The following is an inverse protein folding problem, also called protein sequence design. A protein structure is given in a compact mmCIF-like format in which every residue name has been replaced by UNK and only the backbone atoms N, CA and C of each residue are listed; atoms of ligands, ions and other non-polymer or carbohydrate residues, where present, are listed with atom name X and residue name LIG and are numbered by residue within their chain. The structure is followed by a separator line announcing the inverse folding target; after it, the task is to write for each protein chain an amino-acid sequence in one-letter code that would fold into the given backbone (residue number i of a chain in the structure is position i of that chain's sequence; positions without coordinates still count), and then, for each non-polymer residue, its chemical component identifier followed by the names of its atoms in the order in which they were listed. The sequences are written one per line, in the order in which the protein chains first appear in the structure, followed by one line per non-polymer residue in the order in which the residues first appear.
data_IF_940747879571
#
_entry.id   IF_940747879571
#
_cell.length_a   1.000
_cell.length_b   1.000
_cell.length_c   1.000
_cell.angle_alpha   90.00
_cell.angle_beta   90.00
_cell.angle_gamma   90.00
#
_symmetry.space_group_name_H-M   'P 1'
#
loop_
_entity.id
_entity.type
_entity.pdbx_description
1 polymer ?
#
# COMPACT_ATOMS: atom_id res chain seq x y z
N UNK A 1 8.52 -26.50 -10.18
CA UNK A 1 9.86 -26.49 -10.05
C UNK A 1 10.16 -25.52 -10.01
N UNK A 2 10.86 -24.95 -8.88
CA UNK A 2 11.67 -23.46 -9.18
C UNK A 2 12.50 -22.91 -10.53
N UNK A 3 12.02 -22.04 -10.79
CA UNK A 3 12.70 -21.42 -12.26
C UNK A 3 14.19 -22.39 -12.40
N UNK A 4 14.62 -22.48 -13.67
CA UNK A 4 16.34 -22.89 -13.98
C UNK A 4 17.01 -22.56 -13.61
N UNK A 5 16.74 -21.07 -12.72
CA UNK A 5 17.74 -20.19 -11.53
C UNK A 5 17.13 -20.46 -10.63
N UNK A 6 16.34 -21.11 -10.29
CA UNK A 6 16.01 -21.15 -8.39
C UNK A 6 16.82 -22.35 -8.12
N UNK A 7 16.79 -22.19 -6.28
CA UNK A 7 17.72 -23.19 -5.30
C UNK A 7 17.00 -24.35 -5.30
N UNK A 8 17.57 -25.65 -4.92
CA UNK A 8 16.90 -26.93 -4.82
C UNK A 8 15.78 -26.59 -3.27
N UNK A 9 14.54 -26.89 -3.57
CA UNK A 9 13.87 -26.90 -2.10
C UNK A 9 14.74 -27.73 -0.90
N UNK A 10 15.14 -29.11 -1.22
CA UNK A 10 16.13 -29.53 -0.14
C UNK A 10 17.02 -28.49 0.65
N UNK A 11 17.16 -27.19 0.07
CA UNK A 11 18.20 -26.30 0.59
C UNK A 11 17.61 -25.47 1.17
N UNK A 12 16.38 -25.54 1.45
CA UNK A 12 15.69 -24.78 2.31
C UNK A 12 16.28 -24.55 4.11
N UNK A 13 16.04 -25.84 4.58
CA UNK A 13 16.52 -25.61 5.99
C UNK A 13 17.61 -25.09 6.29
N UNK A 14 18.65 -25.28 5.38
CA UNK A 14 19.97 -25.26 5.40
C UNK A 14 19.94 -23.47 4.98
N UNK A 15 19.47 -22.93 4.14
CA UNK A 15 19.24 -21.16 3.87
C UNK A 15 18.52 -20.65 5.43
N UNK A 16 17.57 -21.09 5.86
CA UNK A 16 17.01 -20.62 7.28
C UNK A 16 17.88 -20.56 8.28
N UNK A 17 18.77 -21.57 8.42
CA UNK A 17 19.82 -21.45 9.27
C UNK A 17 20.76 -20.20 9.42
N UNK A 18 21.13 -20.37 8.06
CA UNK A 18 21.90 -18.59 7.46
C UNK A 18 20.94 -17.78 7.72
N UNK A 19 19.60 -17.58 7.51
CA UNK A 19 18.57 -16.41 8.23
C UNK A 19 18.89 -15.85 9.32
N UNK A 20 18.47 -17.19 10.05
CA UNK A 20 18.59 -16.97 11.59
C UNK A 20 20.18 -16.67 12.08
N UNK A 21 20.98 -17.30 11.45
CA UNK A 21 22.37 -16.53 11.67
C UNK A 21 22.47 -15.07 11.59
N UNK A 22 22.14 -14.65 10.51
CA UNK A 22 22.05 -13.22 9.79
C UNK A 22 20.74 -12.09 10.77
N UNK A 23 19.77 -12.71 11.14
CA UNK A 23 19.16 -11.83 12.43
C UNK A 23 19.78 -12.27 14.22
N UNK A 24 20.76 -13.06 13.92
CA UNK A 24 21.11 -13.08 15.74
C UNK A 24 22.43 -11.85 15.60
N UNK A 25 22.78 -11.72 14.34
CA UNK A 25 24.03 -10.40 14.22
C UNK A 25 23.07 -9.16 14.59
N UNK A 26 21.96 -9.07 14.09
CA UNK A 26 21.21 -8.03 13.99
C UNK A 26 20.29 -7.84 15.21
N UNK A 27 20.62 -8.44 16.56
CA UNK A 27 20.01 -8.74 17.44
C UNK A 27 18.75 -9.13 18.05
N UNK A 28 18.36 -10.28 16.89
CA UNK A 28 17.79 -10.79 17.41
C UNK A 28 17.40 -11.98 18.12
N UNK A 29 16.57 -11.82 19.46
CA UNK A 29 17.09 -13.14 20.83
C UNK A 29 16.94 -14.49 20.42
N UNK A 30 17.33 -15.58 20.71
CA UNK A 30 17.11 -16.96 20.28
C UNK A 30 15.48 -17.26 20.98
N UNK A 31 15.13 -16.67 21.87
CA UNK A 31 13.62 -16.72 22.32
C UNK A 31 12.80 -16.10 20.71
N UNK A 32 13.08 -15.04 20.39
CA UNK A 32 12.39 -14.84 19.03
C UNK A 32 12.47 -15.61 17.78
N UNK A 33 13.43 -16.21 17.88
CA UNK A 33 13.94 -17.27 16.36
C UNK A 33 13.19 -18.18 16.38
N UNK A 34 12.89 -19.31 17.93
CA UNK A 34 11.90 -19.99 18.09
C UNK A 34 10.49 -19.97 18.05
N UNK A 35 10.33 -18.68 18.82
CA UNK A 35 9.21 -18.52 18.68
C UNK A 35 8.41 -18.30 16.87
N UNK A 36 9.14 -17.31 16.22
CA UNK A 36 9.37 -16.94 14.66
C UNK A 36 8.95 -17.99 13.63
N UNK A 37 9.96 -18.97 14.04
CA UNK A 37 10.17 -20.29 13.44
C UNK A 37 9.32 -21.59 13.55
N UNK A 38 8.12 -21.44 14.87
CA UNK A 38 8.12 -22.79 15.16
C UNK A 38 7.20 -23.25 14.21
N UNK A 39 6.63 -22.85 12.78
CA UNK A 39 5.91 -22.89 11.82
C UNK A 39 6.21 -23.15 10.83
N UNK A 40 8.34 -22.71 10.90
CA UNK A 40 8.73 -22.63 9.56
C UNK A 40 8.46 -23.40 7.89
N UNK A 41 8.32 -23.26 7.29
CA UNK A 41 7.87 -24.33 6.25
C UNK A 41 8.04 -23.40 4.70
N UNK A 42 8.73 -24.52 3.68
CA UNK A 42 8.36 -23.73 2.71
C UNK A 42 7.43 -23.67 2.00
N UNK A 43 6.71 -22.66 1.18
CA UNK A 43 5.32 -22.33 0.86
C UNK A 43 5.75 -22.44 -1.05
N UNK A 44 5.41 -23.29 -1.55
CA UNK A 44 5.35 -22.95 -3.27
C UNK A 44 4.96 -22.37 -3.41
N UNK A 45 3.44 -22.03 -3.19
CA UNK A 45 1.65 -21.36 -3.66
C UNK A 45 2.25 -19.54 -3.88
N UNK A 46 3.81 -19.23 -2.60
CA UNK A 46 3.69 -17.60 -2.75
C UNK A 46 4.66 -17.42 -4.02
N UNK A 47 5.32 -18.28 -4.24
CA UNK A 47 6.49 -18.55 -5.55
C UNK A 47 5.70 -18.24 -6.87
N UNK A 48 4.56 -19.01 -7.08
CA UNK A 48 3.65 -18.86 -8.19
C UNK A 48 2.60 -17.73 -7.82
N UNK A 49 2.49 -17.48 -7.05
CA UNK A 49 1.82 -15.93 -6.86
C UNK A 49 2.49 -14.44 -7.15
N UNK A 50 3.97 -15.18 -7.23
CA UNK A 50 4.88 -13.45 -7.40
C UNK A 50 5.33 -13.79 -8.85
N UNK A 51 5.16 -14.68 -9.65
CA UNK A 51 5.28 -15.11 -10.70
C UNK A 51 4.27 -14.55 -11.53
N UNK A 52 2.99 -15.10 -10.92
CA UNK A 52 1.92 -14.65 -11.90
C UNK A 52 1.85 -12.82 -11.93
N UNK A 53 1.98 -12.25 -11.14
CA UNK A 53 1.66 -11.14 -10.68
C UNK A 53 2.29 -10.14 -11.79
N UNK A 54 3.37 -10.51 -12.46
CA UNK A 54 4.13 -9.89 -13.52
C UNK A 54 3.88 -10.31 -15.15
N UNK A 55 2.85 -10.80 -15.28
CA UNK A 55 2.67 -11.39 -16.22
C UNK A 55 0.50 -10.78 -16.79
N UNK A 56 0.25 -9.53 -15.75
CA UNK A 56 -1.14 -9.19 -16.42
C UNK A 56 -0.71 -7.81 -16.72
N UNK A 57 -0.99 -8.14 -17.97
CA UNK A 57 -1.21 -6.27 -18.34
C UNK A 57 -2.97 -5.99 -18.37
N UNK A 58 -3.44 -5.42 -18.20
CA UNK A 58 -4.99 -4.62 -18.41
C UNK A 58 -4.76 -2.88 -18.16
N UNK A 59 -5.97 -2.45 -18.65
CA UNK A 59 -6.07 -1.35 -18.67
C UNK A 59 -6.63 -0.83 -17.94
N UNK A 60 -6.20 0.89 -17.51
CA UNK A 60 -6.78 1.68 -16.63
C UNK A 60 -8.11 1.33 -16.28
N UNK A 61 -9.21 1.05 -17.58
CA UNK A 61 -10.59 0.69 -17.48
C UNK A 61 -10.99 -0.74 -16.69
N UNK A 62 -10.24 -1.39 -16.97
CA UNK A 62 -10.66 -2.83 -17.15
C UNK A 62 -9.95 -2.92 -15.49
N UNK A 63 -9.10 -2.43 -15.13
CA UNK A 63 -8.64 -2.37 -13.84
C UNK A 63 -9.49 -1.64 -12.70
N UNK A 64 -10.16 -0.39 -12.74
CA UNK A 64 -11.42 0.12 -12.43
C UNK A 64 -12.59 -0.57 -12.60
N UNK A 65 -13.04 -0.85 -13.21
CA UNK A 65 -13.87 -2.13 -13.17
C UNK A 65 -14.07 -3.22 -12.13
N UNK A 66 -12.93 -3.75 -11.98
CA UNK A 66 -12.61 -4.44 -11.46
C UNK A 66 -12.70 -4.47 -9.34
N UNK A 67 -12.22 -3.49 -9.72
CA UNK A 67 -11.38 -2.92 -7.84
C UNK A 67 -12.39 -1.82 -7.72
N UNK A 68 -12.92 -1.30 -8.13
CA UNK A 68 -14.35 -0.09 -8.00
C UNK A 68 -15.75 -0.47 -8.62
N UNK A 69 -16.35 -1.49 -7.69
CA UNK A 69 -17.57 -1.97 -8.28
C UNK A 69 -18.72 -1.24 -7.35
N UNK A 70 -19.72 -0.73 -7.91
CA UNK A 70 -20.85 -0.24 -7.61
C UNK A 70 -21.02 -1.10 -5.93
N UNK A 71 -21.26 -2.24 -5.40
CA UNK A 71 -20.99 -2.80 -4.37
C UNK A 71 -20.26 -2.51 -3.37
N UNK A 72 -19.14 -2.35 -4.20
CA UNK A 72 -17.37 -1.78 -2.93
C UNK A 72 -17.91 -0.18 -2.30
N UNK A 73 -18.49 0.42 -3.22
CA UNK A 73 -18.64 1.97 -2.98
C UNK A 73 -19.44 1.89 -2.33
N UNK A 74 -20.86 1.24 -2.24
CA UNK A 74 -21.77 1.15 -1.73
C UNK A 74 -21.42 0.58 -0.03
N UNK A 75 -20.55 -0.40 0.18
CA UNK A 75 -20.16 -0.45 1.34
C UNK A 75 -18.95 0.78 1.61
N UNK A 76 -18.21 1.06 1.29
CA UNK A 76 -17.43 1.82 1.22
C UNK A 76 -18.25 3.81 1.91
N UNK A 77 -19.10 3.76 1.50
CA UNK A 77 -20.17 4.99 2.10
C UNK A 77 -20.97 4.54 3.53
N UNK A 78 -21.65 2.98 3.69
CA UNK A 78 -22.34 2.85 4.83
C UNK A 78 -20.93 2.58 6.04
N UNK A 79 -19.26 1.88 5.87
CA UNK A 79 -18.61 1.84 6.62
C UNK A 79 -18.26 3.20 6.99
N UNK A 80 -17.95 4.48 6.18
CA UNK A 80 -17.84 6.18 5.79
C UNK A 80 -18.60 6.60 7.62
N UNK A 81 -19.90 6.14 6.79
CA UNK A 81 -21.18 6.96 8.14
C UNK A 81 -21.06 6.37 9.43
N UNK A 82 -20.97 5.33 9.36
CA UNK A 82 -20.55 4.08 10.75
C UNK A 82 -19.40 4.49 11.50
N UNK A 83 -18.70 4.76 10.94
CA UNK A 83 -17.10 5.32 12.36
C UNK A 83 -16.65 6.04 11.90
N UNK A 84 -17.90 7.17 11.70
CA UNK A 84 -17.54 8.84 11.83
C UNK A 84 -16.90 8.93 13.00
N UNK A 85 -17.15 8.50 14.19
CA UNK A 85 -16.84 8.80 15.45
C UNK A 85 -15.18 8.64 15.04
N UNK A 86 -14.76 7.21 14.87
CA UNK A 86 -13.54 6.78 15.21
C UNK A 86 -12.60 7.98 14.29
N UNK A 87 -13.20 7.71 12.78
CA UNK A 87 -11.98 7.84 11.38
C UNK A 87 -12.20 9.77 12.06
N UNK A 88 -13.18 10.31 12.80
CA UNK A 88 -12.70 11.91 12.79
C UNK A 88 -11.84 12.10 13.56
N UNK A 89 -11.52 11.94 14.99
CA UNK A 89 -10.27 11.61 15.70
C UNK A 89 -9.25 11.42 15.06
N UNK A 90 -9.00 10.21 14.24
CA UNK A 90 -7.54 9.92 13.49
C UNK A 90 -7.59 11.14 12.59
N UNK A 91 -8.50 12.01 11.80
CA UNK A 91 -8.29 13.12 10.75
C UNK A 91 -7.90 14.25 11.95
N UNK A 92 -8.73 14.44 12.90
CA UNK A 92 -8.23 15.48 13.49
C UNK A 92 -6.41 15.63 14.30
N UNK A 93 -5.85 14.23 14.59
CA UNK A 93 -4.91 14.11 15.14
C UNK A 93 -3.65 13.68 14.06
N UNK A 94 -4.00 13.43 12.62
CA UNK A 94 -3.27 13.11 11.46
C UNK A 94 -3.08 14.28 10.43
N UNK A 95 -4.58 14.96 10.24
CA UNK A 95 -4.48 15.65 9.03
C UNK A 95 -5.15 15.22 7.84
N UNK A 96 -5.55 14.01 7.97
CA UNK A 96 -5.79 13.07 6.46
C UNK A 96 -7.26 13.10 6.30
N UNK A 97 -7.53 13.28 5.48
CA UNK A 97 -9.43 13.01 5.63
C UNK A 97 -9.95 11.65 5.52
N UNK A 98 -11.02 11.64 5.85
CA UNK A 98 -11.47 9.81 6.45
C UNK A 98 -11.92 9.44 5.26
N UNK A 99 -12.11 9.94 4.36
CA UNK A 99 -12.50 9.36 2.99
C UNK A 99 -11.35 8.59 1.89
N UNK A 100 -10.31 9.08 2.84
CA UNK A 100 -8.63 8.27 1.98
C UNK A 100 -8.25 7.30 3.25
N UNK A 101 -8.68 7.44 4.09
CA UNK A 101 -8.70 6.14 4.99
C UNK A 101 -9.61 5.08 4.42
N UNK A 102 -11.02 4.70 4.47
CA UNK A 102 -11.87 4.12 4.47
C UNK A 102 -11.46 3.10 2.88
N UNK A 103 -10.80 4.54 1.71
CA UNK A 103 -10.80 4.12 0.24
C UNK A 103 -9.60 3.15 0.60
N UNK A 104 -8.63 3.31 1.48
CA UNK A 104 -7.42 2.63 0.97
C UNK A 104 -7.56 1.43 2.05
N UNK A 105 -8.14 1.62 3.16
CA UNK A 105 -9.23 -0.08 4.07
C UNK A 105 -9.36 -0.75 3.07
N UNK A 106 -10.96 -0.10 2.42
CA UNK A 106 -11.73 -0.96 1.06
C UNK A 106 -10.49 -1.52 0.10
N UNK A 107 -9.82 -0.75 -0.47
CA UNK A 107 -9.01 -1.47 -1.78
C UNK A 107 -7.71 -2.11 -1.02
N UNK A 108 -6.99 -2.39 0.16
CA UNK A 108 -6.18 -3.05 0.61
C UNK A 108 -6.35 -4.43 0.92
N UNK A 109 -7.50 -4.36 1.52
CA UNK A 109 -8.71 -5.37 2.56
C UNK A 109 -9.45 -6.16 2.63
N UNK A 110 -10.41 -4.97 1.60
CA UNK A 110 -11.86 -5.15 1.67
C UNK A 110 -12.67 -5.22 2.51
N UNK A 111 -12.13 -3.79 3.31
CA UNK A 111 -12.71 -3.24 4.87
C UNK A 111 -12.33 -4.27 5.70
N UNK A 112 -11.23 -4.83 5.92
CA UNK A 112 -10.72 -6.07 6.84
C UNK A 112 -11.06 -7.70 6.97
N UNK A 113 -12.15 -7.67 5.57
CA UNK A 113 -12.43 -9.02 5.07
C UNK A 113 -11.21 -9.98 4.80
N UNK A 114 -10.71 -9.20 3.75
CA UNK A 114 -9.22 -10.38 2.92
C UNK A 114 -7.99 -10.01 3.64
N UNK A 115 -7.21 -10.29 4.76
CA UNK A 115 -5.46 -10.36 5.06
C UNK A 115 -4.75 -10.87 4.64
N UNK A 116 -5.30 -12.27 4.38
CA UNK A 116 -4.11 -13.51 3.94
C UNK A 116 -4.35 -14.18 5.08
N UNK A 117 -3.60 -15.21 5.12
CA UNK A 117 -3.55 -16.80 5.78
C UNK A 117 -2.23 -17.10 5.90
N UNK A 118 -1.04 -16.82 5.24
CA UNK A 118 -0.11 -17.19 5.09
C UNK A 118 0.77 -16.97 6.55
N UNK A 119 1.32 -17.76 7.32
CA UNK A 119 2.48 -17.62 7.92
C UNK A 119 3.46 -16.78 7.43
N UNK A 120 3.64 -15.09 7.55
CA UNK A 120 4.60 -13.97 7.03
C UNK A 120 5.76 -14.69 6.94
N UNK A 121 6.74 -15.54 8.25
CA UNK A 121 7.58 -15.64 8.14
C UNK A 121 7.88 -16.36 7.45
N UNK A 122 7.16 -17.94 7.30
CA UNK A 122 7.70 -19.26 6.13
C UNK A 122 7.75 -18.33 4.48
N UNK A 123 6.50 -17.39 4.41
CA UNK A 123 6.08 -16.71 3.14
C UNK A 123 7.40 -15.76 2.62
N UNK A 124 8.05 -15.00 3.60
CA UNK A 124 9.34 -14.09 3.22
C UNK A 124 10.35 -14.78 3.38
N UNK A 125 10.62 -15.92 3.79
CA UNK A 125 11.90 -16.72 4.05
C UNK A 125 11.63 -17.76 2.65
N UNK A 126 11.01 -18.16 2.03
CA UNK A 126 10.59 -18.40 0.84
C UNK A 126 10.76 -17.69 -0.37
N UNK A 127 10.51 -16.86 -0.36
CA UNK A 127 10.48 -15.21 -0.96
C UNK A 127 12.09 -14.98 -1.26
N UNK A 128 12.86 -14.98 -0.45
CA UNK A 128 13.87 -14.27 -0.09
C UNK A 128 14.86 -15.83 -0.73
N UNK A 129 14.39 -17.31 -0.48
CA UNK A 129 15.06 -18.37 -0.94
C UNK A 129 14.76 -18.27 -2.33
N UNK A 130 13.62 -18.38 -3.27
CA UNK A 130 13.70 -18.05 -4.43
C UNK A 130 14.69 -16.91 -5.29
N UNK A 131 15.56 -16.39 -4.55
CA UNK A 131 16.07 -15.22 -4.77
C UNK A 131 16.00 -14.06 -6.25
N UNK A 132 15.13 -14.65 -6.34
CA UNK A 132 14.64 -12.91 -7.57
C UNK A 132 14.78 -11.81 -6.80
N UNK A 133 14.62 -11.48 -5.14
CA UNK A 133 14.62 -10.08 -4.93
C UNK A 133 15.09 -10.83 -3.33
N UNK A 134 15.78 -11.16 -3.24
CA UNK A 134 16.19 -11.63 -2.07
C UNK A 134 16.83 -10.72 -1.03
N UNK A 135 17.64 -9.57 -1.22
CA UNK A 135 17.62 -8.87 -0.50
C UNK A 135 16.51 -8.23 -0.23
N UNK A 136 15.57 -7.55 -0.68
CA UNK A 136 14.01 -6.77 -0.72
C UNK A 136 13.67 -7.66 1.18
N UNK A 137 13.29 -8.92 0.38
CA UNK A 137 12.54 -10.35 1.25
C UNK A 137 13.35 -10.30 2.71
N UNK A 138 14.60 -10.74 1.99
CA UNK A 138 15.56 -10.74 3.50
C UNK A 138 15.62 -9.22 4.51
N UNK A 139 15.40 -8.22 4.07
CA UNK A 139 15.39 -7.27 4.55
C UNK A 139 14.28 -7.17 5.18
N UNK A 140 12.52 -7.62 4.76
CA UNK A 140 11.02 -7.71 5.04
C UNK A 140 11.30 -8.51 6.12
N UNK A 141 11.94 -9.91 5.99
CA UNK A 141 12.00 -10.73 7.24
C UNK A 141 12.53 -10.38 8.30
N UNK A 142 13.87 -9.69 8.42
CA UNK A 142 14.33 -8.93 9.62
C UNK A 142 13.10 -7.63 10.21
N UNK A 143 12.51 -7.17 9.69
CA UNK A 143 11.48 -6.31 10.36
C UNK A 143 10.46 -7.26 11.04
N UNK A 144 9.86 -8.28 10.27
CA UNK A 144 8.92 -8.98 10.53
C UNK A 144 9.45 -9.34 12.43
N UNK A 145 10.65 -10.04 12.42
CA UNK A 145 11.08 -10.78 13.74
C UNK A 145 11.43 -9.34 14.41
N UNK A 146 11.43 -7.79 14.14
CA UNK A 146 11.60 -7.32 15.29
C UNK A 146 10.24 -6.95 15.68
N UNK A 147 9.71 -6.91 15.20
CA UNK A 147 8.25 -6.70 15.40
C UNK A 147 8.14 -7.77 16.28
N UNK A 148 8.06 -9.19 15.83
CA UNK A 148 7.92 -9.70 16.92
C UNK A 148 8.82 -9.71 18.51
N UNK A 149 9.92 -9.73 18.54
CA UNK A 149 11.46 -9.44 19.48
C UNK A 149 10.39 -7.62 20.27
N UNK A 150 9.56 -6.84 19.98
CA UNK A 150 9.29 -5.67 20.49
C UNK A 150 7.71 -6.00 21.53
N UNK A 151 7.15 -7.22 21.51
CA UNK A 151 6.25 -7.48 21.64
C UNK A 151 4.87 -7.15 21.84
N UNK A 152 4.86 -5.77 21.14
CA UNK A 152 3.57 -4.95 20.85
C UNK A 152 2.75 -5.50 19.91
N UNK A 153 2.60 -6.06 19.63
CA UNK A 153 1.57 -7.40 18.76
C UNK A 153 0.66 -8.72 19.91
N UNK A 154 -0.78 -8.69 19.85
CA UNK A 154 -1.22 -9.37 19.87
C UNK A 154 -1.02 -11.05 19.75
N UNK A 155 -0.79 -11.25 18.78
CA UNK A 155 -0.14 -12.75 18.11
C UNK A 155 0.89 -12.78 17.68
N UNK A 156 2.33 -13.13 18.32
CA UNK A 156 3.84 -13.12 17.56
C UNK A 156 3.11 -14.38 16.19
N UNK A 157 2.77 -15.17 15.98
CA UNK A 157 2.51 -15.90 14.46
C UNK A 157 1.70 -14.75 13.41
N UNK A 158 2.43 -14.05 13.04
CA UNK A 158 2.36 -12.69 12.54
C UNK A 158 1.50 -13.49 11.03
N UNK A 159 0.09 -12.97 10.33
CA UNK A 159 -0.46 -14.26 9.67
C UNK A 159 -0.33 -12.51 8.18
N UNK A 160 -0.34 -12.94 7.07
CA UNK A 160 -0.48 -11.99 6.62
C UNK A 160 -0.79 -12.59 4.51
N UNK A 161 -0.32 -11.73 3.69
CA UNK A 161 -0.94 -12.00 2.30
C UNK A 161 0.45 -13.29 1.94
N UNK A 162 0.24 -13.69 0.55
CA UNK A 162 1.28 -14.12 0.04
C UNK A 162 2.81 -13.53 -0.08
N UNK A 163 2.96 -12.30 -0.05
CA UNK A 163 4.23 -11.55 0.05
C UNK A 163 4.66 -11.04 1.09
N UNK A 164 3.83 -11.14 2.30
CA UNK A 164 4.30 -10.60 3.63
C UNK A 164 3.45 -9.47 3.54
N UNK A 165 2.51 -8.89 3.27
CA UNK A 165 2.16 -7.70 3.60
C UNK A 165 0.48 -7.96 4.74
N UNK A 166 0.48 -7.08 5.50
CA UNK A 166 -0.01 -7.78 7.01
C UNK A 166 -1.25 -6.82 7.12
N UNK A 167 -2.39 -7.93 7.80
CA UNK A 167 -3.46 -7.00 8.76
C UNK A 167 -4.54 -6.25 7.75
N UNK A 168 -5.59 -5.68 8.25
CA UNK A 168 -6.40 -4.45 7.24
C UNK A 168 -5.50 -3.80 6.62
N UNK A 169 -4.36 -3.08 7.13
CA UNK A 169 -3.82 -2.48 6.47
C UNK A 169 -3.07 -2.77 5.01
N UNK A 170 -2.84 -4.17 5.43
CA UNK A 170 -1.64 -4.49 4.62
C UNK A 170 -0.10 -4.35 4.16
N UNK A 171 0.31 -3.73 5.60
CA UNK A 171 1.68 -3.41 5.39
C UNK A 171 2.87 -4.25 5.34
N UNK A 172 3.72 -4.21 4.74
CA UNK A 172 4.90 -4.81 5.11
C UNK A 172 5.40 -4.61 5.95
N UNK A 173 6.33 -5.56 6.74
CA UNK A 173 6.62 -5.43 8.33
C UNK A 173 7.68 -4.50 8.42
N UNK A 174 8.49 -3.97 7.50
CA UNK A 174 9.11 -2.84 7.90
C UNK A 174 8.29 -1.64 7.82
N UNK A 175 6.80 -1.45 6.73
CA UNK A 175 5.73 -0.39 7.06
C UNK A 175 5.54 -0.21 8.52
N UNK A 176 5.12 -1.47 9.19
CA UNK A 176 4.45 -1.40 10.81
C UNK A 176 5.39 -1.25 11.42
N UNK A 177 6.93 -1.51 11.06
CA UNK A 177 7.79 -0.74 12.26
C UNK A 177 7.57 0.78 12.35
N UNK A 178 7.52 1.53 11.12
CA UNK A 178 7.56 2.55 11.13
C UNK A 178 6.57 3.40 11.57
N UNK A 179 5.77 2.89 10.56
CA UNK A 179 4.15 4.05 10.82
C UNK A 179 3.31 3.23 11.66
N UNK A 180 3.35 1.72 11.93
CA UNK A 180 2.41 1.71 13.19
C UNK A 180 1.75 2.20 13.84
N UNK A 181 0.78 2.72 14.57
CA UNK A 181 -0.04 3.39 15.27
C UNK A 181 -1.00 2.81 16.27
N UNK A 182 -0.68 2.97 17.61
CA UNK A 182 -1.62 3.08 18.57
C UNK A 182 -2.67 3.93 18.49
N UNK A 183 -4.11 3.10 18.26
CA UNK A 183 -5.03 4.37 18.27
C UNK A 183 -5.84 4.91 19.32
N UNK A 184 -6.01 3.49 19.84
CA UNK A 184 -6.97 3.46 20.75
C UNK A 184 -5.74 3.58 22.62
N UNK A 185 -4.91 3.54 22.96
CA UNK A 185 -3.66 4.06 23.62
C UNK A 185 -3.37 2.81 24.52
N UNK A 186 -3.90 1.73 24.12
CA UNK A 186 -3.44 0.32 25.09
C UNK A 186 -1.83 -0.13 24.88
N UNK A 187 -1.07 0.69 24.22
CA UNK A 187 0.11 0.45 24.25
C UNK A 187 0.26 -0.99 23.40
N UNK A 188 -0.53 -1.34 22.51
CA UNK A 188 -0.30 -2.45 21.46
C UNK A 188 -1.01 -1.76 19.99
N UNK A 189 -0.18 -2.45 18.73
CA UNK A 189 -0.42 -2.10 17.32
C UNK A 189 -1.16 -3.53 16.65
N UNK A 190 -2.25 -3.57 17.18
CA UNK A 190 -3.15 -4.57 16.34
C UNK A 190 -3.74 -3.97 14.96
N UNK A 191 -3.03 -3.94 13.82
CA UNK A 191 -3.60 -3.62 12.40
C UNK A 191 -4.53 -5.04 12.07
N UNK A 192 -4.65 -6.22 12.72
CA UNK A 192 -5.28 -7.38 12.55
C UNK A 192 -6.45 -7.40 13.17
N UNK A 193 -6.84 -6.82 13.99
CA UNK A 193 -8.41 -6.91 14.91
C UNK A 193 -8.97 -5.49 15.19
N UNK A 194 -7.91 -4.21 15.48
CA UNK A 194 -8.32 -3.62 16.39
C UNK A 194 -8.22 -2.43 15.13
N UNK A 195 -9.65 -1.73 14.57
CA UNK A 195 -9.97 -0.67 14.33
C UNK A 195 -9.17 0.74 14.33
N UNK A 196 -9.16 0.83 15.92
CA UNK A 196 -8.83 2.18 15.96
C UNK A 196 -7.21 2.14 15.45
N UNK A 197 -6.35 1.11 15.60
CA UNK A 197 -4.91 0.90 15.06
C UNK A 197 -5.14 0.96 13.74
N UNK A 198 -5.67 0.12 13.09
CA UNK A 198 -6.16 0.14 11.61
C UNK A 198 -5.97 1.90 11.09
N UNK A 199 -6.78 2.61 11.80
CA UNK A 199 -7.13 3.38 11.11
C UNK A 199 -5.73 4.41 11.45
N UNK A 200 -5.20 4.41 12.44
CA UNK A 200 -4.13 5.41 13.14
C UNK A 200 -2.92 4.95 12.79
N UNK A 201 -3.03 3.96 11.95
CA UNK A 201 -1.84 3.27 11.34
C UNK A 201 -1.98 3.45 9.85
N UNK A 202 -2.46 3.88 9.26
CA UNK A 202 -3.50 4.26 7.60
C UNK A 202 -3.00 5.49 7.65
N UNK A 203 -3.43 6.63 8.41
CA UNK A 203 -3.15 8.04 8.27
C UNK A 203 -1.78 8.13 8.70
N UNK A 204 -1.09 7.60 10.04
CA UNK A 204 0.31 7.79 10.57
C UNK A 204 0.97 7.55 8.73
N UNK A 205 1.12 6.72 8.34
CA UNK A 205 1.60 6.31 7.14
C UNK A 205 1.28 7.73 6.02
N UNK A 206 -0.02 8.22 5.55
CA UNK A 206 0.01 9.42 4.55
C UNK A 206 0.88 10.54 5.07
N UNK A 207 0.01 10.65 6.38
CA UNK A 207 0.67 12.22 7.23
C UNK A 207 2.08 11.94 7.35
N UNK A 208 3.25 11.51 7.17
CA UNK A 208 4.63 11.02 7.76
C UNK A 208 5.02 10.96 6.57
N UNK A 209 4.56 10.65 5.32
CA UNK A 209 4.74 10.41 4.02
C UNK A 209 4.80 11.69 3.00
N UNK A 210 4.31 12.95 4.00
CA UNK A 210 3.54 14.05 3.06
C UNK A 210 2.47 15.03 2.88
N UNK A 211 1.56 13.86 3.06
CA UNK A 211 0.10 14.85 3.08
C UNK A 211 -0.03 15.82 3.58
N UNK A 212 -0.97 16.70 2.40
CA UNK A 212 -1.05 18.14 2.90
C UNK A 212 -2.50 18.32 3.24
N UNK A 213 -2.91 18.63 4.08
CA UNK A 213 -4.27 18.56 4.87
C UNK A 213 -4.86 20.04 3.68
N UNK A 214 -6.09 19.42 3.61
CA UNK A 214 -6.87 20.64 2.58
C UNK A 214 -6.65 20.39 1.14
N UNK A 215 -5.58 19.63 0.77
CA UNK A 215 -5.60 19.00 -0.71
C UNK A 215 -6.23 17.76 -0.86
N UNK A 216 -6.96 17.65 -2.25
CA UNK A 216 -7.35 16.81 -2.75
C UNK A 216 -6.11 15.95 -3.31
N UNK A 217 -6.37 14.62 -4.27
CA UNK A 217 -5.90 13.85 -4.88
C UNK A 217 -5.67 14.28 -6.04
N UNK A 218 -6.64 14.69 -7.01
CA UNK A 218 -6.06 15.51 -8.58
C UNK A 218 -7.96 15.41 -8.96
N UNK A 219 -8.04 14.78 -10.61
CA UNK A 219 -9.54 14.57 -10.84
C UNK A 219 -8.57 14.40 -12.10
N UNK A 220 -9.53 14.38 -13.27
CA UNK A 220 -9.81 13.70 -14.40
C UNK A 220 -9.45 14.80 -15.17
N UNK A 221 -8.51 14.91 -16.56
CA UNK A 221 -8.48 16.55 -17.37
C UNK A 221 -8.45 15.78 -18.76
N UNK A 222 -8.77 16.47 -19.41
CA UNK A 222 -8.72 16.64 -21.01
C UNK A 222 -7.46 17.24 -21.55
N UNK A 223 -6.60 16.48 -22.66
CA UNK A 223 -5.43 17.03 -23.25
C UNK A 223 -5.87 17.54 -24.90
N UNK A 224 -4.96 18.44 -25.18
CA UNK A 224 -5.20 18.91 -26.23
C UNK A 224 -4.74 18.29 -27.37
N UNK A 225 -4.63 18.32 -28.14
CA UNK A 225 -4.46 17.42 -29.97
C UNK A 225 -3.11 17.88 -29.50
N UNK A 226 -2.24 17.09 -29.38
CA UNK A 226 -0.69 17.12 -30.45
C UNK A 226 -0.18 17.00 -28.87
N UNK A 227 -0.75 16.78 -27.67
CA UNK A 227 0.00 16.92 -26.04
C UNK A 227 1.40 16.02 -26.20
N UNK A 228 2.29 17.09 -25.78
CA UNK A 228 3.94 16.61 -25.25
C UNK A 228 4.16 15.45 -24.68
N UNK A 229 4.21 14.59 -24.48
CA UNK A 229 3.96 13.60 -23.59
C UNK A 229 5.05 13.83 -22.81
N UNK A 230 6.32 14.69 -23.08
CA UNK A 230 7.56 14.42 -22.35
C UNK A 230 6.89 15.51 -21.14
N UNK A 231 6.02 16.37 -21.19
CA UNK A 231 5.78 16.85 -20.33
C UNK A 231 4.91 16.41 -18.97
N UNK A 232 4.11 14.89 -19.21
CA UNK A 232 3.37 13.91 -18.49
C UNK A 232 4.74 13.47 -17.68
N UNK A 233 4.55 13.33 -15.97
CA UNK A 233 4.83 11.99 -15.05
C UNK A 233 4.79 13.12 -13.69
N UNK A 234 5.41 12.60 -12.55
CA UNK A 234 5.82 13.08 -11.39
C UNK A 234 6.67 13.83 -11.17
N UNK A 235 7.67 13.51 -11.60
CA UNK A 235 9.01 14.62 -11.47
C UNK A 235 8.93 16.15 -10.58
N UNK A 236 9.66 16.80 -9.82
CA UNK A 236 9.40 17.57 -9.65
C UNK A 236 10.07 18.55 -10.77
N UNK A 237 10.85 18.14 -12.00
CA UNK A 237 10.74 19.32 -12.27
C UNK A 237 9.57 19.28 -13.75
N UNK A 238 8.43 18.35 -13.91
CA UNK A 238 7.23 18.06 -14.53
C UNK A 238 6.07 18.77 -13.62
N UNK A 239 6.32 19.10 -12.55
CA UNK A 239 5.52 20.34 -11.68
C UNK A 239 5.32 21.65 -12.25
N UNK A 240 3.64 21.57 -12.37
CA UNK A 240 3.44 23.35 -12.99
C UNK A 240 1.75 23.76 -12.38
N UNK A 241 2.10 25.01 -12.03
CA UNK A 241 0.89 25.23 -11.12
C UNK A 241 -0.48 25.04 -12.29
N UNK A 242 -1.75 24.29 -11.87
CA UNK A 242 -3.25 24.37 -13.02
C UNK A 242 -3.26 25.51 -13.64
N UNK A 243 -3.17 26.78 -13.35
CA UNK A 243 -3.19 27.76 -14.31
C UNK A 243 -2.41 27.77 -15.65
N UNK A 244 -1.47 27.05 -15.05
CA UNK A 244 0.29 27.36 -16.61
C UNK A 244 -0.17 25.42 -17.42
N UNK A 245 -0.99 24.65 -16.81
CA UNK A 245 -1.78 23.70 -17.38
C UNK A 245 -2.72 24.22 -17.77
N UNK A 246 -3.56 24.78 -18.10
CA UNK A 246 -4.58 25.35 -18.83
C UNK A 246 -4.26 25.89 -19.88
N UNK A 247 -3.16 26.95 -19.32
CA UNK A 247 -2.43 27.83 -20.53
C UNK A 247 -1.77 26.40 -21.62
N UNK A 248 -1.54 25.55 -21.45
CA UNK A 248 -1.18 24.59 -22.38
C UNK A 248 -2.15 23.61 -23.00
N UNK A 249 -3.35 23.69 -22.64
CA UNK A 249 -4.72 23.20 -22.83
C UNK A 249 -4.95 22.29 -22.56
N UNK A 250 -4.60 21.98 -21.27
CA UNK A 250 -5.54 20.92 -20.37
C UNK A 250 -6.23 21.50 -19.65
N UNK A 251 -7.02 20.80 -19.87
CA UNK A 251 -8.59 21.14 -19.41
C UNK A 251 -9.15 20.56 -17.70
N UNK A 252 -9.43 20.27 -16.76
CA UNK A 252 -9.82 19.48 -15.66
C UNK A 252 -11.42 19.82 -15.79
N UNK A 253 -11.74 17.89 -15.97
CA UNK A 253 -13.05 17.81 -16.08
C UNK A 253 -13.74 18.57 -15.10
N UNK A 254 -13.62 18.23 -13.92
CA UNK A 254 -14.50 19.04 -12.77
C UNK A 254 -14.31 20.59 -12.46
N UNK A 255 -13.62 21.69 -13.40
CA UNK A 255 -13.09 22.98 -13.28
C UNK A 255 -12.22 23.13 -12.19
N UNK A 256 -11.80 24.15 -12.18
CA UNK A 256 -10.64 24.91 -11.75
C UNK A 256 -10.87 25.51 -9.94
N UNK A 257 -10.74 24.87 -9.09
CA UNK A 257 -10.76 25.73 -7.65
C UNK A 257 -9.59 26.15 -6.76
N UNK A 258 -8.48 25.84 -7.42
CA UNK A 258 -7.27 26.15 -6.60
C UNK A 258 -6.24 26.04 -7.97
N UNK A 259 -6.25 27.93 -8.60
CA UNK A 259 -5.46 27.68 -10.33
C UNK A 259 -4.25 27.79 -9.31
N UNK A 260 -3.24 27.98 -8.37
CA UNK A 260 -1.98 28.32 -7.51
C UNK A 260 -1.22 26.97 -7.17
N UNK A 261 -2.30 25.64 -7.35
CA UNK A 261 -2.09 24.60 -6.48
C UNK A 261 -0.73 23.81 -7.55
N UNK A 262 0.28 23.36 -7.15
CA UNK A 262 1.23 22.67 -8.60
C UNK A 262 0.59 21.23 -8.20
N UNK A 263 0.58 21.11 -9.98
CA UNK A 263 0.04 19.86 -10.41
C UNK A 263 0.97 19.48 -11.19
N UNK A 264 0.57 18.01 -11.38
CA UNK A 264 0.71 17.41 -12.91
C UNK A 264 0.16 16.18 -13.36
N UNK A 265 0.48 16.33 -14.82
CA UNK A 265 -0.30 15.57 -15.30
C UNK A 265 0.36 14.33 -15.94
N UNK A 266 -0.89 12.95 -15.93
CA UNK A 266 -0.49 11.34 -16.07
C UNK A 266 -1.14 11.59 -16.81
N UNK A 267 -0.74 10.24 -17.68
CA UNK A 267 -1.60 9.35 -18.68
C UNK A 267 -1.10 7.92 -18.27
N UNK A 268 -2.01 6.93 -17.97
CA UNK A 268 -1.67 5.89 -17.10
C UNK A 268 -1.74 4.79 -18.14
N UNK A 269 -2.17 4.61 -19.07
CA UNK A 269 -2.58 4.02 -20.34
C UNK A 269 -1.37 4.36 -21.37
N UNK A 270 -1.88 6.16 -22.40
CA UNK A 270 -1.43 5.99 -23.06
C UNK A 270 -1.92 8.21 -23.87
N UNK A 271 -1.12 8.98 -24.49
CA UNK A 271 -2.02 10.00 -24.73
C UNK A 271 -3.09 10.13 -25.50
N UNK A 272 -3.82 8.50 -25.90
CA UNK A 272 -5.15 8.69 -26.50
C UNK A 272 -5.92 8.45 -25.49
N UNK A 273 -5.65 7.66 -24.49
CA UNK A 273 -6.30 6.99 -22.78
C UNK A 273 -6.91 8.35 -22.29
N UNK A 274 -7.16 7.80 -21.03
CA UNK A 274 -7.72 8.86 -19.81
C UNK A 274 -5.91 9.34 -19.39
N UNK A 275 -6.35 10.78 -19.26
CA UNK A 275 -5.54 11.54 -18.57
C UNK A 275 -6.28 12.45 -16.88
N UNK A 276 -4.88 12.20 -16.58
CA UNK A 276 -5.34 13.19 -14.95
C UNK A 276 -4.31 14.05 -14.45
N UNK A 277 -5.00 15.37 -13.64
CA UNK A 277 -4.57 16.03 -13.10
C UNK A 277 -4.22 15.52 -11.96
N UNK A 278 -3.12 16.09 -11.29
CA UNK A 278 -3.16 15.11 -9.86
C UNK A 278 -2.35 16.27 -9.28
N UNK A 279 -2.09 16.01 -7.97
CA UNK A 279 -1.54 17.13 -6.79
C UNK A 279 -0.42 16.79 -5.91
N UNK A 280 -0.02 16.92 -4.67
CA UNK A 280 0.85 17.05 -4.23
C UNK A 280 0.19 15.38 -3.37
N UNK A 281 -0.38 15.03 -2.63
CA UNK A 281 -1.44 14.13 -1.94
C UNK A 281 -1.07 13.23 -2.93
N UNK A 282 -1.26 12.94 -4.26
CA UNK A 282 -1.45 11.77 -5.18
C UNK A 282 -0.03 10.95 -5.42
N UNK A 283 1.08 11.99 -5.32
CA UNK A 283 2.37 11.51 -4.73
C UNK A 283 2.28 10.77 -3.80
N UNK A 284 1.67 11.66 -2.56
CA UNK A 284 2.20 10.66 -1.17
C UNK A 284 1.48 8.76 -1.69
N UNK A 285 0.18 9.23 -2.06
CA UNK A 285 -0.65 7.67 -2.04
C UNK A 285 0.49 7.06 -3.04
N UNK A 286 1.19 7.51 -3.91
CA UNK A 286 1.73 6.21 -5.09
C UNK A 286 2.81 5.79 -3.99
N UNK A 287 3.51 6.61 -2.44
CA UNK A 287 4.79 5.62 -1.55
C UNK A 287 3.90 4.67 -1.48
N UNK A 288 2.73 4.95 -1.16
CA UNK A 288 1.76 3.57 -0.94
C UNK A 288 1.68 2.49 -1.37
N UNK A 289 2.10 2.78 -2.55
CA UNK A 289 2.01 1.90 -3.72
C UNK A 289 2.28 2.34 -4.86
N UNK A 290 3.45 2.19 -5.89
CA UNK A 290 3.57 2.49 -6.98
C UNK A 290 2.88 2.18 -8.37
N UNK A 291 1.87 2.65 -8.04
CA UNK A 291 1.16 2.16 -9.48
C UNK A 291 -0.09 3.43 -9.67
N UNK A 292 -0.16 3.74 -10.70
CA UNK A 292 -0.98 4.84 -11.19
C UNK A 292 -2.25 4.35 -10.90
N UNK A 293 -2.53 3.26 -11.68
CA UNK A 293 -3.96 2.53 -11.35
C UNK A 293 -4.46 2.27 -10.15
N UNK A 294 -3.48 1.88 -8.88
CA UNK A 294 -3.74 1.80 -7.48
C UNK A 294 -4.28 3.58 -7.08
N UNK A 295 -3.42 4.20 -7.47
CA UNK A 295 -3.61 5.49 -6.49
C UNK A 295 -4.46 6.45 -6.98
N UNK A 296 -5.30 6.63 -8.65
CA UNK A 296 -6.10 7.04 -8.95
C UNK A 296 -7.57 6.24 -8.44
N UNK A 297 -7.32 4.74 -8.37
CA UNK A 297 -8.40 4.14 -7.61
C UNK A 297 -8.80 4.38 -6.07
N UNK A 298 -7.68 4.94 -5.70
CA UNK A 298 -7.97 5.51 -4.19
C UNK A 298 -8.62 6.82 -4.16
N UNK A 299 -8.28 7.77 -5.27
CA UNK A 299 -8.51 9.00 -5.24
C UNK A 299 -9.94 9.12 -5.31
N UNK A 300 -10.57 8.35 -7.21
CA UNK A 300 -11.58 7.82 -7.06
C UNK A 300 -12.61 7.25 -6.04
N UNK A 301 -12.61 6.06 -5.53
CA UNK A 301 -13.19 5.79 -4.55
C UNK A 301 -13.38 7.01 -3.31
N UNK A 302 -12.61 7.41 -2.93
CA UNK A 302 -12.19 8.72 -1.60
C UNK A 302 -13.57 9.61 -2.36
N UNK A 303 -13.61 10.16 -3.40
CA UNK A 303 -14.42 11.10 -3.91
C UNK A 303 -15.81 10.46 -3.86
N UNK A 304 -16.27 8.89 -4.21
CA UNK A 304 -17.55 8.27 -4.42
C UNK A 304 -18.39 7.93 -3.16
N UNK A 305 -17.00 8.05 -1.87
CA UNK A 305 -17.41 7.58 -0.23
C UNK A 305 -18.15 8.88 -0.19
N UNK A 306 -17.64 10.01 0.12
CA UNK A 306 -17.92 10.96 0.55
C UNK A 306 -19.24 11.58 -0.22
N UNK A 307 -19.79 11.29 -1.09
CA UNK A 307 -20.86 11.95 -2.15
C UNK A 307 -22.19 11.71 -1.13
#
# INVERSE_FOLDING_TARGET
MLSEQGRDPAQFPAYIEKLKSQARAQGITEATLDIAFANIHFVDRVIQSDRNQLEKKVTLDDYLAKVLTPSKIAQGREIYQRYQPQLSQVTARYGVPERYIVALWGMESGFGKIQGKEDVISALSTLAFEGRREAFFTKELMAALKIIQQGRVEDPQLKGSWAGAMGQSQFMPSSFLTYGADGDGDGKVDIWNNIDDVFASTANYLSTEGWKPGMDWGQEAQLPENFNIALAGLKDSQAKTVTQWQQLGVIPKEGVTHPDWRAWVIVPDDVQGRAFLVYDNFRTIMHWNRSYYFAISIGMMADSISQ
#
